data_IF_764371448430
#
_entry.id   IF_764371448430
#
_cell.length_a   1.000
_cell.length_b   1.000
_cell.length_c   1.000
_cell.angle_alpha   90.00
_cell.angle_beta   90.00
_cell.angle_gamma   90.00
#
_symmetry.space_group_name_H-M   'P 1'
#
loop_
_entity.id
_entity.type
_entity.pdbx_description
1 polymer ?
#
# COMPACT_ATOMS: atom_id res chain seq x y z
N UNK A 1 17.43 25.50 44.92
CA UNK A 1 16.52 24.81 43.87
C UNK A 1 15.54 23.64 44.52
N UNK A 2 14.43 23.95 44.36
CA UNK A 2 14.16 22.31 45.14
C UNK A 2 14.10 20.68 44.80
N UNK A 3 14.32 20.18 45.33
CA UNK A 3 15.05 18.42 45.19
C UNK A 3 13.40 18.13 43.80
N UNK A 4 12.49 18.36 44.40
CA UNK A 4 11.22 17.99 43.70
C UNK A 4 11.38 18.70 42.01
N UNK A 5 11.70 19.70 42.10
CA UNK A 5 12.14 20.63 40.26
C UNK A 5 12.73 19.65 39.77
N UNK A 6 14.00 19.50 40.50
CA UNK A 6 15.06 18.98 39.73
C UNK A 6 14.88 17.19 39.38
N UNK A 7 13.95 16.70 40.04
CA UNK A 7 13.75 15.64 39.57
C UNK A 7 12.20 15.17 38.96
N UNK A 8 11.28 15.86 38.76
CA UNK A 8 10.74 16.40 37.70
C UNK A 8 10.90 16.94 36.48
N UNK A 9 12.70 17.38 36.14
CA UNK A 9 12.86 18.14 34.84
C UNK A 9 13.50 17.13 34.60
N UNK A 10 14.24 15.99 35.63
CA UNK A 10 14.82 14.67 34.80
C UNK A 10 13.85 13.90 34.52
N UNK A 11 12.78 13.43 35.14
CA UNK A 11 12.02 12.81 34.55
C UNK A 11 11.45 13.33 33.12
N UNK A 12 10.81 14.17 32.90
CA UNK A 12 10.48 14.85 31.73
C UNK A 12 11.78 14.73 30.52
N UNK A 13 12.84 15.05 31.06
CA UNK A 13 13.99 14.85 30.02
C UNK A 13 13.98 13.17 30.32
N UNK A 14 14.28 12.89 30.30
CA UNK A 14 13.84 11.68 30.32
C UNK A 14 12.93 10.60 29.07
N UNK A 15 11.60 11.03 29.44
CA UNK A 15 10.75 11.07 28.75
C UNK A 15 11.04 11.00 27.10
N UNK A 16 11.16 12.98 27.11
CA UNK A 16 11.79 13.17 25.83
C UNK A 16 12.94 12.59 25.16
N UNK A 17 13.95 12.14 26.10
CA UNK A 17 15.02 11.56 25.22
C UNK A 17 14.34 10.62 25.09
N UNK A 18 13.92 9.43 25.54
CA UNK A 18 13.38 8.25 24.90
C UNK A 18 12.31 8.11 24.15
N UNK A 19 11.56 8.84 23.77
CA UNK A 19 10.32 8.95 23.00
C UNK A 19 10.88 9.46 21.40
N UNK A 20 11.56 10.02 21.45
CA UNK A 20 12.82 10.83 20.53
C UNK A 20 13.39 9.65 19.70
N UNK A 21 14.27 8.64 20.23
CA UNK A 21 15.10 7.64 20.68
C UNK A 21 14.54 6.49 19.85
N UNK A 22 13.20 6.11 20.87
CA UNK A 22 12.47 5.07 19.74
C UNK A 22 11.71 5.11 18.74
N UNK A 23 11.38 6.65 18.63
CA UNK A 23 10.47 7.27 17.04
C UNK A 23 11.67 7.26 15.87
N UNK A 24 12.57 7.98 16.66
CA UNK A 24 13.78 7.91 15.54
C UNK A 24 14.52 6.57 15.05
N UNK A 25 14.19 5.80 16.13
CA UNK A 25 14.97 4.06 15.68
C UNK A 25 13.89 3.11 14.68
N UNK A 26 12.53 3.53 15.33
CA UNK A 26 11.47 3.10 14.58
C UNK A 26 10.92 3.50 13.47
N UNK A 27 11.46 4.55 13.10
CA UNK A 27 11.36 5.41 11.62
C UNK A 27 12.69 4.99 10.64
N UNK A 28 14.02 4.96 11.72
CA UNK A 28 14.87 4.71 11.14
C UNK A 28 15.23 3.02 10.46
N UNK A 29 14.34 2.40 11.28
CA UNK A 29 14.31 0.68 11.03
C UNK A 29 13.49 0.21 9.74
N UNK A 30 11.92 1.42 9.86
CA UNK A 30 11.57 1.41 8.36
C UNK A 30 11.95 1.81 7.04
N UNK A 31 12.91 3.08 7.14
CA UNK A 31 13.32 3.63 6.12
C UNK A 31 14.78 2.35 5.46
N UNK A 32 15.14 1.85 6.64
CA UNK A 32 16.46 1.15 6.55
C UNK A 32 15.97 -0.38 5.61
N UNK A 33 14.63 -1.02 6.34
CA UNK A 33 14.23 -2.24 5.63
C UNK A 33 13.56 -1.55 4.75
N UNK A 34 13.01 -0.66 3.83
CA UNK A 34 12.37 -0.54 3.03
C UNK A 34 13.72 -0.50 1.97
N UNK A 35 14.53 0.97 2.26
CA UNK A 35 15.93 0.78 1.33
C UNK A 35 16.44 -0.60 0.81
N UNK A 36 16.55 -1.58 1.51
CA UNK A 36 16.92 -2.53 1.37
C UNK A 36 15.96 -3.94 0.94
N UNK A 37 14.88 -3.44 0.25
CA UNK A 37 13.91 -4.12 -0.24
C UNK A 37 13.65 -3.61 -1.77
N UNK A 38 14.34 -2.30 -2.25
CA UNK A 38 14.30 -1.91 -2.95
C UNK A 38 16.09 -1.77 -3.72
N UNK A 39 16.07 -2.86 -4.15
CA UNK A 39 17.56 -3.21 -4.36
C UNK A 39 17.80 -2.33 -6.13
N UNK A 40 19.01 -1.76 -5.80
CA UNK A 40 19.48 -0.62 -6.80
C UNK A 40 19.63 -1.19 -8.58
N UNK A 41 18.54 -0.79 -9.14
CA UNK A 41 18.08 -1.40 -10.21
C UNK A 41 19.61 -1.40 -11.46
N UNK A 42 19.65 -2.57 -11.66
CA UNK A 42 21.10 -3.06 -12.73
C UNK A 42 21.30 -2.11 -13.53
N UNK A 43 22.19 -1.20 -14.11
CA UNK A 43 22.38 -0.04 -14.94
C UNK A 43 21.53 -0.56 -15.87
N UNK A 44 20.52 0.22 -16.33
CA UNK A 44 20.16 0.94 -17.71
C UNK A 44 19.74 0.04 -18.46
N UNK A 45 19.49 -0.87 -18.84
CA UNK A 45 19.09 -1.38 -20.40
C UNK A 45 18.26 -0.75 -21.13
N UNK A 46 19.26 -0.71 -22.30
CA UNK A 46 19.13 0.95 -23.55
C UNK A 46 17.66 -0.37 -24.42
N UNK A 47 17.11 -0.74 -24.08
CA UNK A 47 15.39 -1.47 -24.30
C UNK A 47 14.74 -0.23 -24.97
N UNK A 48 14.82 0.02 -25.74
CA UNK A 48 13.73 0.77 -26.54
C UNK A 48 12.23 0.60 -25.63
N UNK A 49 11.60 1.25 -25.06
CA UNK A 49 10.16 1.06 -24.81
C UNK A 49 9.02 0.38 -25.56
N UNK A 50 8.65 -1.07 -24.99
CA UNK A 50 7.77 -1.54 -25.80
C UNK A 50 6.48 -0.70 -26.27
N UNK A 51 6.15 -0.50 -27.60
CA UNK A 51 5.16 0.48 -28.00
C UNK A 51 3.91 -0.15 -27.15
N UNK A 52 3.26 0.80 -26.80
CA UNK A 52 1.89 1.28 -25.84
C UNK A 52 0.94 0.30 -26.52
N UNK A 53 0.30 -0.92 -25.59
CA UNK A 53 -0.27 -1.59 -26.01
C UNK A 53 -2.06 -0.71 -26.35
N UNK A 54 -2.86 -0.39 -27.50
CA UNK A 54 -3.92 -0.27 -28.13
C UNK A 54 -5.17 0.16 -26.46
N UNK A 55 -5.34 1.16 -26.59
CA UNK A 55 -6.54 1.06 -25.37
C UNK A 55 -7.93 0.66 -25.87
N UNK A 56 -8.29 -0.10 -25.52
CA UNK A 56 -10.09 -1.06 -24.99
C UNK A 56 -10.28 0.09 -24.66
N UNK A 57 -11.05 0.93 -25.24
CA UNK A 57 -12.33 1.99 -24.43
C UNK A 57 -13.39 1.86 -24.05
N UNK A 58 -13.89 0.67 -24.46
CA UNK A 58 -15.27 0.00 -24.42
C UNK A 58 -15.05 -0.30 -22.89
N UNK A 59 -13.55 -1.08 -22.34
CA UNK A 59 -13.74 -1.38 -21.02
C UNK A 59 -12.90 -0.27 -19.74
N UNK A 60 -13.20 -0.58 -18.53
CA UNK A 60 -13.25 -0.32 -17.65
C UNK A 60 -11.74 -0.07 -17.11
N UNK A 61 -11.15 1.40 -17.48
CA UNK A 61 -9.72 1.96 -17.78
C UNK A 61 -9.22 1.89 -16.14
N UNK A 62 -8.37 0.66 -15.97
CA UNK A 62 -7.96 1.01 -14.39
C UNK A 62 -6.45 1.03 -14.75
N UNK A 63 -5.45 2.21 -13.75
CA UNK A 63 -4.46 2.53 -13.82
C UNK A 63 -3.65 2.46 -12.40
N UNK A 64 -2.95 1.08 -12.12
CA UNK A 64 -2.13 0.71 -11.53
C UNK A 64 -0.70 1.55 -11.55
N UNK A 65 -0.64 2.32 -10.12
CA UNK A 65 0.76 3.28 -10.19
C UNK A 65 1.96 2.57 -9.67
N UNK A 66 3.05 3.09 -10.42
CA UNK A 66 4.21 2.77 -10.25
C UNK A 66 4.86 3.85 -9.71
N UNK A 67 5.81 4.49 -8.37
CA UNK A 67 6.31 5.15 -8.38
C UNK A 67 8.08 5.12 -8.64
N UNK A 68 8.52 6.07 -8.56
CA UNK A 68 10.22 6.33 -9.47
C UNK A 68 11.03 5.95 -8.29
N UNK A 69 10.91 6.39 -6.92
CA UNK A 69 11.70 5.84 -5.63
C UNK A 69 11.57 4.39 -5.38
N UNK A 70 10.41 3.55 -5.79
CA UNK A 70 9.97 2.17 -5.27
C UNK A 70 8.24 2.32 -4.73
N UNK A 71 8.02 1.03 -5.44
CA UNK A 71 6.97 0.58 -5.17
C UNK A 71 6.81 -1.08 -4.45
N UNK A 72 5.82 -0.81 -3.73
CA UNK A 72 5.58 -2.38 -3.32
C UNK A 72 4.94 -3.75 -3.75
N UNK A 73 5.80 -4.47 -4.64
CA UNK A 73 5.19 -5.31 -5.96
C UNK A 73 4.28 -5.84 -5.37
N UNK A 74 3.63 -6.60 -4.12
CA UNK A 74 2.15 -7.43 -4.05
C UNK A 74 0.93 -6.29 -3.73
N UNK A 75 1.44 -5.28 -3.63
CA UNK A 75 0.35 -4.06 -3.40
C UNK A 75 -0.07 -3.48 -5.38
N UNK A 76 0.79 -3.49 -5.89
CA UNK A 76 0.85 -3.30 -7.20
C UNK A 76 -0.14 -4.62 -8.12
N UNK A 77 0.83 -5.89 -7.49
CA UNK A 77 0.40 -6.77 -8.67
C UNK A 77 -0.36 -7.66 -8.01
N UNK A 78 -0.61 -7.88 -6.62
CA UNK A 78 -2.08 -8.63 -6.17
C UNK A 78 -3.04 -7.52 -7.36
N UNK A 79 -3.61 -6.69 -7.06
CA UNK A 79 -4.35 -5.63 -7.68
C UNK A 79 -4.87 -5.69 -9.09
N UNK A 80 -3.31 -6.16 -9.51
CA UNK A 80 -3.23 -6.29 -11.13
C UNK A 80 -4.08 -7.56 -11.50
N UNK A 81 -3.30 -8.56 -10.95
CA UNK A 81 -3.85 -9.83 -11.09
C UNK A 81 -5.48 -10.11 -11.19
N UNK A 82 -5.95 -9.33 -10.31
CA UNK A 82 -7.45 -9.28 -9.73
C UNK A 82 -8.14 -8.65 -11.29
N UNK A 83 -7.63 -7.46 -11.67
CA UNK A 83 -8.61 -6.96 -12.84
C UNK A 83 -8.43 -7.69 -14.14
N UNK A 84 -6.76 -7.87 -14.47
CA UNK A 84 -6.59 -8.18 -15.43
C UNK A 84 -7.13 -9.70 -15.85
N UNK A 85 -7.57 -10.44 -14.34
CA UNK A 85 -8.35 -11.69 -15.08
C UNK A 85 -9.79 -11.57 -15.79
N UNK A 86 -10.24 -10.23 -15.83
CA UNK A 86 -11.85 -10.03 -16.19
C UNK A 86 -11.24 -9.31 -17.63
N UNK A 87 -12.45 -9.61 -18.65
CA UNK A 87 -11.90 -9.07 -19.84
C UNK A 87 -12.83 -7.43 -19.85
N UNK A 88 -13.40 -7.56 -19.10
CA UNK A 88 -14.13 -6.04 -18.50
C UNK A 88 -13.18 -5.03 -18.39
N UNK A 89 -12.13 -5.41 -17.92
CA UNK A 89 -11.03 -4.13 -16.99
C UNK A 89 -10.10 -3.90 -18.84
N UNK A 90 -9.20 -2.86 -18.74
CA UNK A 90 -8.13 -2.45 -19.47
C UNK A 90 -7.16 -2.04 -18.25
N UNK A 91 -6.57 -2.88 -18.03
CA UNK A 91 -5.28 -2.41 -16.76
C UNK A 91 -4.45 -2.62 -17.26
N UNK A 92 -3.51 -1.11 -16.76
CA UNK A 92 -2.62 -0.81 -16.99
C UNK A 92 -1.59 -0.51 -15.91
N UNK A 93 -0.17 -1.28 -15.72
CA UNK A 93 1.07 -0.42 -14.99
C UNK A 93 1.21 1.21 -15.85
N UNK A 94 1.13 2.31 -14.79
CA UNK A 94 1.64 3.47 -15.29
C UNK A 94 3.05 3.99 -14.24
N UNK A 95 3.37 5.03 -15.19
CA UNK A 95 4.60 5.90 -14.05
C UNK A 95 4.67 6.65 -14.85
N UNK A 96 5.71 7.54 -14.34
CA UNK A 96 6.37 8.89 -14.48
C UNK A 96 6.76 8.56 -16.43
N UNK A 97 7.95 7.29 -16.42
CA UNK A 97 8.08 7.05 -17.66
C UNK A 97 7.74 5.47 -18.22
N UNK A 98 7.86 5.06 -19.73
CA UNK A 98 7.87 3.66 -19.82
C UNK A 98 8.93 2.81 -19.74
N UNK A 99 10.17 3.61 -18.71
CA UNK A 99 11.51 3.08 -18.61
C UNK A 99 11.02 1.93 -17.34
N UNK A 100 12.25 1.23 -17.43
CA UNK A 100 12.14 -0.38 -16.03
C UNK A 100 12.12 0.42 -14.92
N UNK A 101 11.38 -0.52 -13.86
CA UNK A 101 11.25 0.21 -12.74
C UNK A 101 11.36 -1.06 -11.99
N UNK A 102 11.77 -0.86 -10.64
CA UNK A 102 11.91 -1.84 -9.75
C UNK A 102 11.39 -1.68 -8.48
N UNK A 103 10.73 -2.96 -8.07
CA UNK A 103 9.31 -2.87 -7.44
C UNK A 103 10.20 -3.88 -6.08
N UNK A 104 9.87 -3.67 -5.09
CA UNK A 104 9.84 -3.89 -3.76
C UNK A 104 10.69 -5.72 -4.02
N UNK A 105 11.37 -6.15 -3.49
CA UNK A 105 12.13 -7.48 -3.53
C UNK A 105 12.78 -7.93 -4.60
N UNK A 106 13.47 -6.49 -5.51
CA UNK A 106 14.10 -6.40 -7.20
C UNK A 106 13.21 -6.81 -8.12
N UNK A 107 12.33 -6.97 -7.93
CA UNK A 107 11.42 -7.55 -9.38
C UNK A 107 11.85 -6.02 -10.28
N UNK A 108 11.76 -6.46 -11.31
CA UNK A 108 12.40 -5.25 -12.61
C UNK A 108 10.54 -5.06 -13.61
N UNK A 109 10.19 -4.12 -13.39
CA UNK A 109 9.23 -4.48 -14.75
C UNK A 109 8.91 -3.15 -15.38
N UNK A 110 8.36 -3.27 -16.91
CA UNK A 110 8.71 -2.04 -17.94
C UNK A 110 6.79 -1.48 -17.18
N UNK A 111 6.83 0.02 -17.26
CA UNK A 111 5.51 0.43 -17.07
C UNK A 111 4.65 0.44 -18.61
N UNK A 112 3.74 0.03 -18.92
CA UNK A 112 2.59 -0.63 -19.71
C UNK A 112 2.59 1.91 -20.60
N UNK A 113 1.83 2.02 -19.26
CA UNK A 113 2.02 3.70 -19.92
C UNK A 113 2.81 4.79 -18.82
N UNK A 114 2.84 5.77 -19.71
CA UNK A 114 3.28 6.86 -19.29
C UNK A 114 2.16 7.90 -18.20
N UNK A 115 2.41 8.95 -18.05
CA UNK A 115 0.94 9.98 -17.47
C UNK A 115 1.09 10.81 -18.49
N UNK A 116 1.85 11.37 -19.45
CA UNK A 116 1.97 11.27 -20.57
C UNK A 116 1.13 11.23 -21.80
N UNK A 117 1.05 9.89 -21.09
CA UNK A 117 0.10 9.08 -22.39
C UNK A 117 -1.57 9.27 -22.17
N UNK A 118 -2.12 9.96 -20.87
CA UNK A 118 -3.02 10.24 -20.64
C UNK A 118 -3.55 11.48 -20.93
N UNK A 119 -2.47 11.90 -20.65
CA UNK A 119 -2.11 13.97 -20.23
C UNK A 119 -2.60 13.87 -22.27
N UNK A 120 -1.28 13.49 -23.18
CA UNK A 120 -1.77 13.75 -24.44
C UNK A 120 -3.15 13.27 -24.74
N UNK A 121 -4.26 12.41 -24.39
CA UNK A 121 -5.13 11.87 -24.97
C UNK A 121 -5.09 10.65 -25.64
N UNK A 122 -4.02 10.34 -25.51
CA UNK A 122 -3.48 9.09 -26.25
C UNK A 122 -4.19 7.52 -25.72
N UNK A 123 -4.23 7.73 -24.37
CA UNK A 123 -4.78 6.88 -23.29
C UNK A 123 -6.53 7.62 -23.03
N UNK A 124 -7.23 6.93 -22.98
CA UNK A 124 -8.83 7.04 -22.55
C UNK A 124 -8.24 7.62 -20.62
N UNK A 125 -9.02 8.51 -20.06
CA UNK A 125 -8.59 8.57 -18.58
C UNK A 125 -9.15 7.38 -17.82
N UNK A 126 -8.49 6.95 -16.71
CA UNK A 126 -8.68 6.11 -15.87
C UNK A 126 -10.41 6.27 -15.25
N UNK A 127 -10.88 5.49 -15.01
CA UNK A 127 -12.49 4.87 -14.28
C UNK A 127 -11.83 4.85 -12.45
N UNK A 128 -10.44 4.35 -12.82
CA UNK A 128 -9.92 3.99 -11.22
C UNK A 128 -8.42 3.62 -10.85
N UNK A 129 -8.04 4.32 -10.60
CA UNK A 129 -6.45 4.82 -10.30
C UNK A 129 -6.20 4.10 -8.78
N UNK A 130 -5.28 2.68 -9.23
CA UNK A 130 -4.75 1.74 -7.73
C UNK A 130 -3.38 2.77 -7.25
N UNK A 131 -3.69 3.03 -5.88
CA UNK A 131 -2.17 3.70 -5.36
C UNK A 131 -1.61 2.43 -4.26
N UNK A 132 -0.50 1.82 -4.74
CA UNK A 132 0.05 0.90 -3.81
C UNK A 132 1.10 1.90 -2.50
N UNK A 133 1.28 0.87 -2.10
CA UNK A 133 2.86 1.77 -1.09
C UNK A 133 3.66 2.19 -1.75
N UNK A 134 4.30 3.16 -1.67
CA UNK A 134 5.59 3.79 -2.07
C UNK A 134 6.44 4.44 -1.47
N UNK A 135 7.95 4.25 -1.49
CA UNK A 135 9.12 4.01 -0.45
C UNK A 135 9.08 5.65 0.39
N UNK A 136 8.71 6.70 -0.67
CA UNK A 136 8.91 8.14 -0.14
C UNK A 136 7.80 8.78 -0.90
N UNK A 137 6.15 8.52 -0.32
CA UNK A 137 5.24 9.10 -0.89
C UNK A 137 5.13 10.96 -1.13
N UNK A 138 5.90 11.18 -0.09
CA UNK A 138 5.94 12.87 -0.53
C UNK A 138 7.19 13.27 -0.91
N UNK A 139 8.27 12.56 -1.87
CA UNK A 139 9.41 13.13 -2.12
C UNK A 139 9.10 13.69 -3.50
N UNK A 140 10.30 14.49 -3.84
CA UNK A 140 10.11 15.28 -5.01
C UNK A 140 9.75 14.58 -6.28
N UNK A 141 10.46 13.33 -5.90
CA UNK A 141 10.91 12.44 -7.42
C UNK A 141 9.23 11.96 -7.48
N UNK A 142 8.60 11.98 -6.90
CA UNK A 142 6.65 11.60 -7.05
C UNK A 142 6.07 12.60 -7.04
N UNK A 143 6.09 14.02 -7.61
CA UNK A 143 5.51 14.82 -7.76
C UNK A 143 4.28 14.52 -8.82
N UNK A 144 4.87 14.30 -10.26
CA UNK A 144 4.40 13.86 -10.86
C UNK A 144 3.17 12.46 -10.97
N UNK A 145 3.83 11.94 -9.90
CA UNK A 145 2.80 10.93 -9.64
C UNK A 145 1.32 11.76 -8.76
N UNK A 146 1.84 12.20 -7.83
CA UNK A 146 0.78 12.87 -7.45
C UNK A 146 -0.33 13.70 -8.14
N UNK A 147 0.09 14.61 -8.77
CA UNK A 147 -0.30 15.57 -9.95
C UNK A 147 -1.33 14.46 -11.13
N UNK A 148 -0.56 13.45 -11.06
CA UNK A 148 -1.79 12.68 -11.85
C UNK A 148 -3.08 11.93 -10.87
N UNK A 149 -2.36 11.51 -9.77
CA UNK A 149 -3.60 11.28 -9.01
C UNK A 149 -4.71 12.08 -8.81
N UNK A 150 -4.63 13.85 -8.68
CA UNK A 150 -5.24 15.05 -8.23
C UNK A 150 -5.77 15.02 -9.58
N UNK A 151 -5.61 15.25 -10.48
CA UNK A 151 -5.87 15.49 -12.07
C UNK A 151 -7.12 14.39 -12.55
N UNK A 152 -6.70 12.92 -12.32
CA UNK A 152 -7.24 12.06 -12.40
C UNK A 152 -9.10 11.72 -11.72
N UNK A 153 -8.48 12.12 -10.22
CA UNK A 153 -9.55 12.35 -8.87
C UNK A 153 -10.27 13.91 -9.06
N UNK A 154 -10.33 14.51 -9.65
CA UNK A 154 -10.67 15.73 -10.10
C UNK A 154 -11.71 15.51 -11.74
N UNK A 155 -11.29 14.70 -12.59
CA UNK A 155 -12.01 14.24 -13.59
C UNK A 155 -12.70 13.09 -13.13
N UNK A 156 -13.08 12.60 -12.11
CA UNK A 156 -13.76 11.46 -11.63
C UNK A 156 -13.66 10.45 -11.43
N UNK A 157 -12.51 10.05 -12.16
CA UNK A 157 -11.90 8.91 -11.33
C UNK A 157 -11.82 8.25 -9.83
N UNK A 158 -12.19 7.10 -9.90
CA UNK A 158 -12.42 6.64 -8.35
C UNK A 158 -11.02 6.56 -7.79
N UNK A 159 -10.61 6.53 -6.86
CA UNK A 159 -8.70 6.13 -5.71
C UNK A 159 -9.07 5.32 -5.16
N UNK A 160 -8.33 4.08 -5.65
CA UNK A 160 -8.16 3.03 -4.54
C UNK A 160 -6.30 3.48 -3.99
N UNK A 161 -6.40 3.57 -2.52
CA UNK A 161 -4.96 3.03 -1.84
C UNK A 161 -4.83 1.80 -1.28
N UNK A 162 -3.42 1.15 -1.40
CA UNK A 162 -3.59 -0.44 -1.01
C UNK A 162 -2.47 0.09 -0.05
N UNK A 163 -2.77 -0.96 0.93
CA UNK A 163 -1.94 -0.71 2.19
C UNK A 163 -1.14 0.41 2.87
N UNK A 164 -0.15 1.01 2.50
CA UNK A 164 0.46 1.97 3.24
C UNK A 164 0.44 3.17 1.88
N UNK A 165 -0.06 3.27 0.94
CA UNK A 165 -0.67 3.78 -0.13
C UNK A 165 -1.81 5.19 0.16
N UNK A 166 -2.35 4.52 1.30
CA UNK A 166 -2.94 5.28 1.71
C UNK A 166 -2.19 6.96 2.25
N UNK A 167 -1.02 6.65 2.70
CA UNK A 167 0.13 8.03 2.50
C UNK A 167 0.39 8.70 1.66
N UNK A 168 0.11 8.22 0.24
CA UNK A 168 -0.12 9.20 -0.82
C UNK A 168 -1.15 10.21 -0.94
N UNK A 169 -2.42 9.18 -0.57
CA UNK A 169 -3.94 9.97 -0.39
C UNK A 169 -3.94 11.12 0.09
N UNK A 170 -3.52 10.92 1.23
CA UNK A 170 -3.49 11.97 2.20
C UNK A 170 -3.38 13.32 1.35
N UNK A 171 -2.17 13.08 0.93
CA UNK A 171 -1.39 14.32 0.06
C UNK A 171 -1.86 14.84 -1.19
N UNK A 172 -3.00 14.00 -1.61
CA UNK A 172 -3.36 14.68 -3.23
C UNK A 172 -5.01 14.47 -2.92
N UNK A 173 -5.60 13.31 -2.54
CA UNK A 173 -7.28 13.49 -2.61
C UNK A 173 -7.94 14.06 -1.40
N UNK A 174 -7.13 14.11 -0.62
CA UNK A 174 -7.44 14.76 0.98
C UNK A 174 -8.37 13.37 1.73
N UNK A 175 -7.81 12.80 2.91
CA UNK A 175 -8.18 12.14 3.85
C UNK A 175 -9.34 12.67 4.80
N UNK A 176 -9.47 14.48 5.10
CA UNK A 176 -10.23 15.15 6.19
C UNK A 176 -11.16 14.57 5.77
N UNK A 177 -11.81 14.30 7.19
CA UNK A 177 -13.37 14.25 7.21
C UNK A 177 -13.71 13.01 6.77
N UNK A 178 -12.97 12.72 6.12
CA UNK A 178 -13.36 10.43 5.50
C UNK A 178 -13.09 9.49 6.81
N UNK A 179 -13.42 8.33 6.41
CA UNK A 179 -13.09 7.11 7.19
C UNK A 179 -12.13 6.27 6.03
N UNK A 180 -10.90 6.34 6.84
CA UNK A 180 -10.30 5.56 6.09
C UNK A 180 -9.41 4.37 6.60
N UNK A 181 -8.58 3.48 5.90
CA UNK A 181 -7.91 2.64 6.46
C UNK A 181 -6.49 1.88 5.98
N UNK A 182 -5.63 1.90 6.00
CA UNK A 182 -4.39 1.69 5.80
C UNK A 182 -3.55 0.34 6.34
N UNK A 183 -2.15 0.03 5.79
CA UNK A 183 -1.50 -0.81 6.71
C UNK A 183 -1.27 -0.43 8.00
N UNK A 184 -1.40 -1.11 8.98
CA UNK A 184 -1.73 -1.12 10.65
C UNK A 184 -0.89 -0.43 11.00
N UNK A 185 0.65 -0.54 10.96
CA UNK A 185 2.13 0.12 10.97
C UNK A 185 1.81 1.69 11.33
N UNK A 186 1.35 2.29 10.02
CA UNK A 186 0.96 4.01 9.32
C UNK A 186 -0.17 4.14 10.00
N UNK A 187 -1.22 3.27 10.65
CA UNK A 187 -2.07 3.78 10.92
C UNK A 187 -2.04 4.56 12.03
N UNK A 188 -1.37 4.30 13.67
CA UNK A 188 -0.87 5.66 14.34
C UNK A 188 -0.08 6.42 14.14
N UNK A 189 0.59 6.66 13.40
CA UNK A 189 1.05 7.56 12.98
C UNK A 189 0.37 8.35 11.93
N UNK A 190 -0.67 8.16 11.14
CA UNK A 190 -1.47 9.14 10.06
C UNK A 190 -2.66 9.34 11.13
N UNK A 191 -3.02 8.49 12.43
CA UNK A 191 -4.26 9.00 13.34
C UNK A 191 -2.86 10.64 13.80
N UNK A 192 -2.18 10.73 14.08
CA UNK A 192 -1.28 11.69 14.72
C UNK A 192 -1.23 12.93 14.21
N UNK A 193 -0.93 12.80 12.56
CA UNK A 193 -0.91 13.75 11.64
C UNK A 193 -1.36 13.73 11.02
N UNK A 194 -3.01 13.41 10.84
CA UNK A 194 -4.63 13.52 10.04
C UNK A 194 -5.00 12.93 10.94
N UNK A 195 -5.79 13.62 12.32
CA UNK A 195 -6.66 13.33 12.87
C UNK A 195 -7.67 14.06 12.89
N UNK A 196 -8.47 14.78 11.73
CA UNK A 196 -9.35 14.82 11.24
C UNK A 196 -9.37 13.38 9.86
N UNK A 197 -9.04 12.68 10.22
CA UNK A 197 -9.36 11.32 8.99
C UNK A 197 -9.91 10.59 9.71
N UNK A 198 -11.04 9.91 10.07
CA UNK A 198 -11.26 8.59 11.10
C UNK A 198 -10.48 7.02 10.24
N UNK A 199 -9.66 7.12 11.21
CA UNK A 199 -8.45 5.84 10.61
C UNK A 199 -9.24 4.33 11.42
N UNK A 200 -9.65 3.63 10.73
CA UNK A 200 -11.00 2.53 11.01
C UNK A 200 -9.44 1.28 10.80
N UNK A 201 -9.58 0.47 11.95
CA UNK A 201 -8.95 -0.76 12.57
C UNK A 201 -9.78 -1.75 11.56
N UNK A 202 -9.18 -3.10 11.98
CA UNK A 202 -9.73 -4.37 11.68
C UNK A 202 -10.87 -4.57 10.26
N UNK A 203 -10.54 -3.87 9.30
CA UNK A 203 -11.30 -4.45 7.84
C UNK A 203 -10.08 -4.05 7.04
N UNK A 204 -10.43 -4.88 6.31
CA UNK A 204 -9.43 -5.35 5.23
C UNK A 204 -10.08 -4.07 3.82
N UNK A 205 -11.37 -3.04 3.82
CA UNK A 205 -11.07 -2.28 3.43
C UNK A 205 -12.04 -1.14 3.84
N UNK A 206 -11.85 -0.30 4.00
CA UNK A 206 -13.01 1.06 3.67
C UNK A 206 -13.49 1.49 2.55
N UNK A 207 -14.18 1.86 1.92
CA UNK A 207 -14.80 3.01 0.78
C UNK A 207 -15.63 4.32 1.34
N UNK A 208 -15.38 5.65 0.96
CA UNK A 208 -15.67 6.41 1.48
C UNK A 208 -16.09 7.51 0.18
N UNK A 209 -17.10 6.91 -0.07
CA UNK A 209 -17.05 8.29 -1.53
C UNK A 209 -16.65 7.60 -2.73
N UNK A 210 -15.77 8.30 -3.26
CA UNK A 210 -14.79 8.06 -4.43
C UNK A 210 -13.46 7.34 -3.76
N UNK A 211 -12.98 7.01 -2.56
CA UNK A 211 -12.19 6.70 -1.94
C UNK A 211 -12.03 5.53 -1.50
N UNK A 212 -11.23 4.74 -1.87
CA UNK A 212 -11.39 3.30 -1.38
C UNK A 212 -10.16 3.06 -1.00
N UNK A 213 -9.87 2.39 0.50
CA UNK A 213 -8.17 2.50 1.37
C UNK A 213 -8.62 1.09 1.57
N UNK A 214 -7.08 -0.03 1.89
CA UNK A 214 -7.32 -0.87 1.74
C UNK A 214 -5.79 -1.22 3.48
N UNK A 215 -6.27 -2.54 4.34
CA UNK A 215 -5.41 -3.02 4.98
C UNK A 215 -3.93 -3.62 3.86
N UNK A 216 -3.24 -4.10 4.88
CA UNK A 216 -1.97 -4.97 4.47
C UNK A 216 -2.34 -5.67 3.18
N UNK A 217 -1.24 -5.43 2.18
CA UNK A 217 -1.14 -6.87 0.84
C UNK A 217 -2.51 -7.66 0.49
N UNK A 218 -2.70 -8.74 1.00
CA UNK A 218 -3.80 -9.52 1.10
C UNK A 218 -5.00 -8.78 0.93
N UNK A 219 -5.24 -7.71 1.25
CA UNK A 219 -6.65 -6.76 1.78
C UNK A 219 -6.76 -5.98 0.42
N UNK A 220 -5.80 -6.01 -0.49
CA UNK A 220 -5.64 -5.30 -1.70
C UNK A 220 -6.48 -5.76 -3.04
N UNK A 221 -6.55 -7.06 -2.99
CA UNK A 221 -6.69 -8.29 -3.48
C UNK A 221 -8.46 -8.24 -3.07
N UNK A 222 -8.67 -8.67 -2.06
CA UNK A 222 -10.31 -8.81 -1.85
C UNK A 222 -10.90 -6.96 -1.63
N UNK A 223 -10.41 -6.23 -1.77
CA UNK A 223 -10.87 -4.69 -2.52
C UNK A 223 -11.18 -4.44 -3.70
N UNK A 224 -10.33 -5.70 -4.22
CA UNK A 224 -10.08 -5.46 -5.85
C UNK A 224 -11.15 -6.33 -6.22
N UNK A 225 -11.62 -7.46 -5.76
CA UNK A 225 -12.60 -8.14 -5.45
C UNK A 225 -13.78 -7.69 -5.58
N UNK A 226 -13.79 -6.35 -4.69
CA UNK A 226 -15.48 -5.58 -4.14
C UNK A 226 -15.29 -4.87 -5.40
N UNK A 227 -14.21 -4.26 -5.75
CA UNK A 227 -14.51 -3.08 -7.08
C UNK A 227 -15.17 -4.16 -8.62
N UNK A 228 -14.56 -5.18 -8.37
CA UNK A 228 -14.91 -5.86 -9.92
C UNK A 228 -16.55 -6.78 -9.91
N UNK A 229 -17.15 -6.82 -8.34
CA UNK A 229 -18.56 -7.24 -7.86
C UNK A 229 -19.28 -5.74 -8.38
N UNK A 230 -18.63 -4.68 -8.10
CA UNK A 230 -19.15 -3.23 -8.65
C UNK A 230 -19.60 -3.06 -9.34
N UNK A 231 -18.58 -3.42 -10.37
CA UNK A 231 -18.35 -2.74 -11.87
C UNK A 231 -18.84 -3.93 -12.94
N UNK A 232 -18.47 -5.10 -12.52
CA UNK A 232 -18.77 -6.03 -13.78
C UNK A 232 -19.98 -7.35 -13.09
N UNK A 233 -20.26 -6.91 -11.80
CA UNK A 233 -21.38 -8.19 -11.27
C UNK A 233 -20.83 -9.01 -10.17
N UNK A 234 -21.03 -9.01 -9.48
CA UNK A 234 -21.37 -10.60 -8.26
C UNK A 234 -20.67 -11.56 -9.15
N UNK A 235 -21.38 -12.42 -10.23
CA UNK A 235 -20.93 -13.38 -10.46
C UNK A 235 -19.32 -13.28 -11.48
N UNK A 236 -19.02 -12.48 -11.92
CA UNK A 236 -17.77 -11.87 -12.29
C UNK A 236 -16.53 -11.85 -11.16
N UNK A 237 -17.28 -11.27 -10.32
CA UNK A 237 -16.14 -11.21 -8.76
C UNK A 237 -15.99 -12.83 -8.61
N UNK A 238 -17.05 -13.49 -8.30
CA UNK A 238 -16.82 -15.06 -7.66
C UNK A 238 -16.08 -15.60 -8.32
N UNK A 239 -16.09 -15.60 -9.82
CA UNK A 239 -15.57 -16.70 -10.90
C UNK A 239 -13.96 -16.16 -10.71
N UNK A 240 -13.38 -15.17 -10.34
CA UNK A 240 -12.19 -14.84 -10.22
C UNK A 240 -11.64 -15.03 -8.59
N UNK A 241 -12.62 -14.54 -7.77
CA UNK A 241 -12.36 -14.80 -6.46
C UNK A 241 -12.07 -17.25 -6.31
N UNK A 242 -13.03 -17.57 -7.08
CA UNK A 242 -12.50 -18.71 -7.00
C UNK A 242 -11.50 -19.30 -7.52
N UNK A 243 -11.24 -18.73 -9.00
CA UNK A 243 -9.85 -19.16 -9.86
C UNK A 243 -8.30 -18.93 -8.95
N UNK A 244 -8.53 -18.05 -8.35
CA UNK A 244 -7.48 -17.72 -7.20
C UNK A 244 -7.52 -18.44 -5.55
N UNK A 245 -8.33 -19.00 -5.81
CA UNK A 245 -8.77 -19.90 -4.49
C UNK A 245 -8.69 -18.83 -3.18
N UNK A 246 -9.16 -17.43 -3.49
CA UNK A 246 -9.38 -16.54 -2.48
C UNK A 246 -10.05 -16.86 -1.06
N UNK A 247 -9.39 -17.27 -0.18
CA UNK A 247 -10.62 -18.10 1.23
C UNK A 247 -11.43 -17.13 2.28
N UNK A 248 -12.45 -17.18 2.22
CA UNK A 248 -13.31 -15.80 2.86
C UNK A 248 -13.54 -14.56 2.68
N UNK A 249 -13.74 -14.63 1.11
CA UNK A 249 -14.21 -13.31 0.42
C UNK A 249 -15.40 -14.16 0.42
N UNK A 250 -16.11 -12.01 0.61
CA UNK A 250 -17.66 -12.62 0.54
C UNK A 250 -17.93 -10.90 -0.16
N UNK A 251 -19.20 -10.95 -1.13
CA UNK A 251 -19.90 -10.17 -1.86
C UNK A 251 -20.59 -8.83 -0.84
N UNK A 252 -20.78 -8.72 0.55
CA UNK A 252 -21.85 -8.97 1.04
C UNK A 252 -20.82 -7.48 1.97
N UNK A 253 -19.81 -7.78 2.35
CA UNK A 253 -19.01 -6.66 3.47
C UNK A 253 -17.24 -6.86 3.72
N UNK A 254 -16.96 -5.66 3.48
CA UNK A 254 -15.38 -6.09 4.46
C UNK A 254 -14.85 -6.98 5.20
N UNK A 255 -14.30 -8.38 4.94
CA UNK A 255 -13.83 -9.13 5.75
C UNK A 255 -13.00 -8.44 7.20
N UNK A 256 -13.87 -8.75 8.14
CA UNK A 256 -12.76 -8.10 9.40
C UNK A 256 -11.38 -9.06 10.02
N UNK A 257 -10.48 -8.63 10.27
CA UNK A 257 -9.29 -9.15 10.25
C UNK A 257 -8.57 -8.40 11.85
N UNK A 258 -7.52 -9.45 12.19
CA UNK A 258 -6.98 -8.69 13.57
C UNK A 258 -6.82 -7.85 13.63
N UNK A 259 -7.24 -6.99 15.23
CA UNK A 259 -6.65 -5.35 14.91
C UNK A 259 -4.92 -5.79 15.42
N UNK A 260 -4.06 -5.01 14.40
CA UNK A 260 -2.75 -5.15 15.24
C UNK A 260 -2.38 -3.81 15.27
N UNK A 261 -1.89 -3.63 16.54
CA UNK A 261 -0.61 -2.62 16.83
C UNK A 261 0.75 -2.33 16.99
N UNK A 262 0.83 -1.86 16.95
CA UNK A 262 2.73 -1.01 16.90
C UNK A 262 2.93 -2.10 18.58
N UNK A 263 2.02 -1.69 19.92
CA UNK A 263 1.98 -2.29 21.04
C UNK A 263 2.07 -3.83 21.03
N UNK A 264 1.14 -4.47 20.54
CA UNK A 264 0.14 -5.88 20.52
C UNK A 264 1.98 -6.68 20.09
N UNK A 265 3.04 -6.05 19.61
CA UNK A 265 4.67 -6.98 19.31
C UNK A 265 5.24 -7.05 20.31
N UNK A 266 5.23 -6.26 21.58
CA UNK A 266 5.83 -6.58 22.48
C UNK A 266 5.58 -7.47 23.28
N UNK A 267 4.77 -7.65 23.34
CA UNK A 267 3.93 -8.19 24.26
C UNK A 267 3.91 -9.99 23.70
N UNK A 268 4.23 -10.14 22.78
CA UNK A 268 4.07 -11.83 22.03
C UNK A 268 5.83 -11.83 22.03
N UNK A 269 6.56 -11.16 22.07
CA UNK A 269 7.58 -11.36 22.18
C UNK A 269 8.51 -11.48 23.49
N UNK A 270 7.99 -11.28 24.28
CA UNK A 270 8.20 -11.71 25.72
C UNK A 270 7.28 -12.86 26.24
N UNK A 271 6.68 -13.30 25.35
CA UNK A 271 5.90 -15.11 26.29
C UNK A 271 6.54 -15.83 25.27
N UNK A 272 7.63 -16.17 24.73
CA UNK A 272 7.84 -17.60 23.87
C UNK A 272 8.81 -18.23 25.32
N UNK A 273 8.40 -18.74 26.08
CA UNK A 273 9.04 -19.87 26.95
C UNK A 273 10.26 -20.58 26.25
N UNK A 274 11.70 -20.38 27.05
CA UNK A 274 12.55 -21.00 26.70
C UNK A 274 12.39 -22.50 26.30
N UNK A 275 12.72 -22.64 25.51
CA UNK A 275 12.60 -24.48 24.86
C UNK A 275 14.05 -25.11 25.91
N UNK A 276 13.61 -25.28 27.21
CA UNK A 276 14.73 -26.43 27.63
C UNK A 276 14.33 -27.78 27.63
N UNK A 277 14.60 -28.48 26.61
CA UNK A 277 14.43 -29.97 26.28
C UNK A 277 15.72 -31.03 25.72
N UNK A 278 17.00 -31.32 26.32
CA UNK A 278 16.64 -32.67 26.91
C UNK A 278 16.88 -33.79 25.84
N UNK A 279 18.45 -33.83 25.83
CA UNK A 279 18.71 -34.98 25.28
C UNK A 279 19.04 -36.89 25.80
N UNK A 280 17.86 -37.57 25.30
CA UNK A 280 18.02 -38.72 25.85
C UNK A 280 18.91 -39.79 25.98
N UNK A 281 19.45 -40.60 26.65
CA UNK A 281 19.99 -41.39 27.08
C UNK A 281 20.21 -42.56 25.46
N UNK A 282 21.66 -42.85 25.14
CA UNK A 282 21.52 -43.97 24.40
C UNK A 282 22.35 -45.16 25.16
N UNK A 283 21.61 -46.28 25.34
CA UNK A 283 22.23 -47.31 25.92
C UNK A 283 22.65 -48.52 24.67
N UNK A 284 24.09 -48.71 24.82
CA UNK A 284 24.49 -49.62 24.23
C UNK A 284 26.11 -50.09 24.88
N UNK A 285 26.05 -51.52 25.08
CA UNK A 285 27.57 -51.45 25.56
C UNK A 285 27.22 -52.34 27.47
#
# INVERSE_FOLDING_TARGET
>A
MNTFLRRALLTVGGVILATAVFGGVAVAGFTTTMAQDFAPLPARSSAEPAATRPAASDRIQVAILLGRNGTVATDAMGPYGVFAASERFDVRTVAASRTPIALSGGLTTVPDASFADYESGRLPRPDLVVVPAIADPSGAEEADLRAFIETTHDAGARIMGVCAGARVLVETTGLDGKRATSFWSDIDGMTSTHPETTWVRGERWVEDGDVLTTAGVSSGIAASLHVVQQRAGTAEAVRIADEVRYPHWSPDASTSIPVNTSRSRTTRMCSAPRCRGGSPATASG
#
